data_IF_750009331129
#
_entry.id   IF_750009331129
#
_cell.length_a   1.000
_cell.length_b   1.000
_cell.length_c   1.000
_cell.angle_alpha   90.00
_cell.angle_beta   90.00
_cell.angle_gamma   90.00
#
_symmetry.space_group_name_H-M   'P 1'
#
loop_
_entity.id
_entity.type
_entity.pdbx_description
1 polymer ?
#
# COMPACT_ATOMS: atom_id res chain seq x y z
N UNK A 1 -40.72 -27.75 4.10
CA UNK A 1 -39.96 -27.08 4.90
C UNK A 1 -38.48 -27.29 4.41
N UNK A 2 -38.02 -26.10 3.38
CA UNK A 2 -36.95 -25.37 3.32
C UNK A 2 -36.35 -24.76 4.48
N UNK A 3 -35.04 -25.16 4.96
CA UNK A 3 -34.14 -24.39 6.52
C UNK A 3 -33.40 -23.45 5.57
N UNK A 4 -33.89 -21.98 5.47
CA UNK A 4 -32.67 -21.14 4.72
C UNK A 4 -31.94 -20.85 5.20
N UNK A 5 -30.84 -21.27 5.78
CA UNK A 5 -29.43 -21.07 6.24
C UNK A 5 -28.97 -19.27 6.56
N UNK A 6 -28.91 -19.09 7.34
CA UNK A 6 -28.49 -17.59 7.65
C UNK A 6 -26.92 -17.17 7.20
N UNK A 7 -26.44 -17.99 6.95
CA UNK A 7 -25.09 -17.27 6.06
C UNK A 7 -24.51 -17.22 4.89
N UNK A 8 -25.41 -16.92 3.61
CA UNK A 8 -25.21 -16.06 3.05
C UNK A 8 -25.10 -14.67 2.85
N UNK A 9 -26.22 -14.01 4.29
CA UNK A 9 -26.59 -12.41 3.94
C UNK A 9 -25.16 -11.90 5.35
N UNK A 10 -24.22 -12.49 5.70
CA UNK A 10 -23.64 -12.86 6.75
C UNK A 10 -22.24 -12.23 6.06
N UNK A 11 -21.65 -12.79 5.69
CA UNK A 11 -20.77 -13.12 4.47
C UNK A 11 -20.68 -11.94 3.25
N UNK A 12 -21.73 -11.40 2.94
CA UNK A 12 -21.74 -10.46 2.09
C UNK A 12 -21.33 -9.09 2.54
N UNK A 13 -22.39 -8.54 3.93
CA UNK A 13 -21.90 -7.73 4.44
C UNK A 13 -20.70 -7.41 4.71
N UNK A 14 -19.70 -8.50 5.01
CA UNK A 14 -18.41 -8.47 5.52
C UNK A 14 -17.59 -7.75 4.38
N UNK A 15 -17.89 -8.45 2.80
CA UNK A 15 -17.37 -8.13 2.26
C UNK A 15 -17.65 -6.57 1.63
N UNK A 16 -18.71 -6.17 2.19
CA UNK A 16 -18.98 -4.75 2.19
C UNK A 16 -17.88 -3.42 3.15
N UNK A 17 -17.16 -4.21 3.68
CA UNK A 17 -16.47 -3.18 4.54
C UNK A 17 -15.12 -2.87 4.46
N UNK A 18 -15.05 -1.37 4.14
CA UNK A 18 -13.75 -0.78 3.84
C UNK A 18 -12.56 -1.82 4.61
N UNK A 19 -13.03 -2.26 5.54
CA UNK A 19 -11.33 -2.86 6.54
C UNK A 19 -10.55 -3.97 6.00
N UNK A 20 -11.92 -4.92 5.60
CA UNK A 20 -11.36 -6.14 4.63
C UNK A 20 -10.61 -6.00 3.13
N UNK A 21 -11.06 -4.78 2.10
CA UNK A 21 -10.29 -4.62 1.32
C UNK A 21 -8.78 -3.97 1.72
N UNK A 22 -8.88 -2.89 2.81
CA UNK A 22 -8.11 -3.05 3.29
C UNK A 22 -6.54 -4.07 3.66
N UNK A 23 -7.25 -4.84 4.23
CA UNK A 23 -6.15 -5.70 4.96
C UNK A 23 -5.79 -6.93 4.05
N UNK A 24 -6.68 -7.46 2.58
CA UNK A 24 -6.02 -7.67 1.31
C UNK A 24 -5.23 -6.84 0.65
N UNK A 25 -5.17 -5.63 0.87
CA UNK A 25 -4.61 -4.91 -0.24
C UNK A 25 -3.09 -4.58 0.63
N UNK A 26 -2.78 -4.55 1.87
CA UNK A 26 -1.87 -4.65 2.93
C UNK A 26 -1.04 -5.98 2.33
N UNK A 27 -1.81 -7.21 2.50
CA UNK A 27 -1.45 -8.00 2.33
C UNK A 27 -0.40 -8.27 0.60
N UNK A 28 -1.42 -7.72 -0.32
CA UNK A 28 -0.99 -8.37 -1.77
C UNK A 28 0.82 -6.89 -2.02
N UNK A 29 0.11 -5.81 -1.41
CA UNK A 29 1.60 -4.81 -1.20
C UNK A 29 2.47 -5.13 -0.63
N UNK A 30 2.34 -6.46 0.23
CA UNK A 30 3.44 -6.90 0.96
C UNK A 30 4.05 -8.22 -0.11
N UNK A 31 3.41 -8.20 -1.19
CA UNK A 31 3.94 -9.65 -1.76
C UNK A 31 5.36 -9.76 -2.32
N UNK A 32 6.22 -8.60 -2.15
CA UNK A 32 7.76 -8.54 -2.55
C UNK A 32 7.94 -9.35 -1.18
N UNK A 33 7.90 -9.45 -0.12
CA UNK A 33 8.38 -10.39 0.83
C UNK A 33 8.44 -11.93 0.06
N UNK A 34 7.81 -12.39 -1.26
CA UNK A 34 8.00 -13.66 -2.08
C UNK A 34 9.73 -13.66 -2.27
N UNK A 35 10.18 -12.49 -2.70
CA UNK A 35 11.56 -12.34 -2.88
C UNK A 35 12.50 -13.20 -2.30
N UNK A 36 12.30 -13.45 -0.90
CA UNK A 36 12.69 -14.26 -0.20
C UNK A 36 12.83 -15.78 -0.16
N UNK A 37 12.07 -16.14 -0.98
CA UNK A 37 11.92 -17.68 -1.69
C UNK A 37 12.21 -18.10 -3.36
N UNK A 38 12.10 -16.58 -4.08
CA UNK A 38 12.43 -16.68 -5.39
C UNK A 38 13.76 -16.08 -5.40
N UNK A 39 14.66 -16.89 -6.76
CA UNK A 39 15.88 -16.76 -6.94
C UNK A 39 15.76 -15.34 -7.98
N UNK A 40 15.24 -14.14 -7.40
CA UNK A 40 15.33 -13.15 -8.26
C UNK A 40 16.60 -12.50 -8.73
N UNK A 41 17.69 -12.62 -8.76
CA UNK A 41 18.82 -12.24 -8.53
C UNK A 41 19.42 -10.51 -8.14
N UNK A 42 18.12 -10.20 -7.22
CA UNK A 42 18.33 -9.00 -6.84
C UNK A 42 19.13 -8.85 -5.51
N UNK A 43 19.63 -7.47 -4.97
CA UNK A 43 20.20 -7.48 -3.91
C UNK A 43 18.68 -7.01 -2.49
N UNK A 44 18.49 -7.79 -1.86
CA UNK A 44 17.59 -7.52 -0.82
C UNK A 44 18.04 -6.04 -0.08
N UNK A 45 19.36 -5.34 -0.12
CA UNK A 45 19.93 -4.31 0.60
C UNK A 45 19.30 -2.88 -0.84
N UNK A 46 20.26 -3.16 -1.66
CA UNK A 46 20.48 -2.22 -2.82
C UNK A 46 19.28 -1.86 -3.73
N UNK A 47 18.90 -3.17 -4.15
CA UNK A 47 18.12 -3.34 -5.15
C UNK A 47 16.50 -2.60 -4.68
N UNK A 48 15.97 -1.48 -5.71
CA UNK A 48 14.48 -1.15 -5.26
C UNK A 48 13.49 -2.64 -5.38
N UNK A 49 12.73 -2.49 -4.88
CA UNK A 49 11.51 -3.34 -4.70
C UNK A 49 11.08 -3.49 -5.84
N UNK A 50 10.72 -1.90 -6.85
CA UNK A 50 10.30 -2.19 -8.47
C UNK A 50 11.32 -2.60 -8.95
N UNK A 51 12.13 -2.87 -8.90
CA UNK A 51 12.61 -3.73 -9.48
C UNK A 51 12.50 -4.52 -10.17
N UNK A 52 11.83 -5.90 -9.36
CA UNK A 52 10.97 -6.68 -9.27
C UNK A 52 9.99 -7.25 -10.32
N UNK A 53 9.80 -5.62 -10.43
CA UNK A 53 8.42 -5.72 -11.85
C UNK A 53 9.20 -5.19 -13.28
N UNK A 54 10.13 -4.97 -13.35
CA UNK A 54 11.08 -4.50 -14.29
C UNK A 54 11.06 -5.89 -15.51
N UNK A 55 11.06 -5.33 -16.83
CA UNK A 55 10.35 -6.01 -18.11
C UNK A 55 11.60 -7.13 -18.10
N UNK A 56 12.39 -7.14 -17.46
CA UNK A 56 13.91 -8.39 -17.60
C UNK A 56 13.94 -9.02 -16.50
N UNK A 57 12.54 -8.98 -15.59
CA UNK A 57 12.62 -9.86 -14.23
C UNK A 57 12.07 -11.36 -14.14
N UNK A 58 12.66 -12.25 -13.86
CA UNK A 58 11.90 -13.40 -14.45
C UNK A 58 10.59 -14.17 -13.64
N UNK A 59 10.22 -13.57 -12.30
CA UNK A 59 9.15 -13.09 -11.85
C UNK A 59 7.81 -11.70 -12.12
N UNK A 60 8.45 -11.03 -12.34
CA UNK A 60 7.51 -9.82 -13.12
C UNK A 60 6.14 -9.66 -13.02
N UNK A 61 5.63 -10.75 -13.39
CA UNK A 61 3.81 -11.16 -13.69
C UNK A 61 3.28 -11.20 -12.37
N UNK A 62 3.85 -11.87 -11.05
CA UNK A 62 3.76 -12.08 -10.06
C UNK A 62 3.58 -10.91 -9.03
N UNK A 63 4.46 -10.11 -8.83
CA UNK A 63 4.89 -9.03 -8.68
C UNK A 63 3.81 -7.92 -8.80
N UNK A 64 3.52 -7.69 -10.39
CA UNK A 64 2.31 -7.13 -10.93
C UNK A 64 1.05 -7.50 -11.10
N UNK A 65 0.77 -8.72 -11.01
CA UNK A 65 -0.48 -9.31 -10.57
C UNK A 65 -1.04 -8.76 -9.45
N UNK A 66 -0.02 -8.84 -8.37
CA UNK A 66 -0.46 -8.29 -7.11
C UNK A 66 -0.75 -6.90 -6.46
N UNK A 67 0.53 -6.21 -6.90
CA UNK A 67 0.50 -4.95 -7.24
C UNK A 67 -1.32 -4.22 -8.32
N UNK A 68 -1.90 -4.89 -8.92
CA UNK A 68 -2.95 -4.94 -9.75
C UNK A 68 -4.28 -5.00 -8.31
N UNK A 69 -4.02 -6.35 -7.88
CA UNK A 69 -4.81 -6.80 -7.61
C UNK A 69 -5.18 -5.98 -5.89
N UNK A 70 -3.70 -5.37 -5.58
CA UNK A 70 -3.85 -4.58 -4.66
C UNK A 70 -4.65 -3.45 -4.49
N UNK A 71 -4.57 -2.68 -5.57
CA UNK A 71 -4.80 -1.33 -5.89
C UNK A 71 -6.43 -1.56 -6.48
N UNK A 72 -7.05 -2.51 -6.77
CA UNK A 72 -8.40 -2.83 -7.23
C UNK A 72 -8.96 -2.73 -5.59
N UNK A 73 -8.19 -3.72 -4.70
CA UNK A 73 -9.10 -3.74 -3.36
C UNK A 73 -9.29 -2.03 -2.91
N UNK A 74 -7.87 -1.36 -2.98
CA UNK A 74 -7.60 -0.01 -2.68
C UNK A 74 -9.39 0.59 -3.40
N UNK A 75 -9.55 0.73 -4.93
CA UNK A 75 -10.37 1.05 -5.14
C UNK A 75 -11.82 0.68 -4.84
N UNK A 76 -12.41 -0.65 -4.35
CA UNK A 76 -12.78 -1.22 -3.41
C UNK A 76 -13.08 -0.26 -1.68
N UNK A 77 -12.21 -0.39 -0.94
CA UNK A 77 -12.32 0.51 0.30
C UNK A 77 -12.85 1.52 -0.15
N UNK A 78 -12.12 2.70 -0.57
CA UNK A 78 -12.32 3.98 -1.52
C UNK A 78 -13.74 4.66 -1.18
N UNK A 79 -14.81 3.21 -1.70
CA UNK A 79 -16.13 3.62 -2.38
C UNK A 79 -17.49 3.62 -0.91
N UNK A 80 -16.33 3.09 0.44
CA UNK A 80 -16.83 3.37 1.38
C UNK A 80 -16.68 3.77 2.91
N UNK A 81 -15.29 4.79 2.13
CA UNK A 81 -14.49 5.44 3.49
C UNK A 81 -15.08 6.49 3.43
N UNK A 82 -14.81 7.42 4.66
CA UNK A 82 -15.22 9.10 4.61
C UNK A 82 -14.13 10.11 4.87
N UNK A 83 -14.16 11.21 4.67
CA UNK A 83 -13.21 11.80 4.60
C UNK A 83 -12.39 12.24 3.45
N UNK A 84 -12.56 13.38 2.38
CA UNK A 84 -12.60 14.05 1.27
C UNK A 84 -10.77 13.74 1.41
N UNK A 85 -9.84 14.05 2.42
CA UNK A 85 -8.46 13.72 1.90
C UNK A 85 -8.15 12.34 2.03
N UNK A 86 -8.56 11.40 2.57
CA UNK A 86 -8.55 9.85 2.89
C UNK A 86 -8.88 9.19 1.70
N UNK A 87 -10.25 9.87 0.97
CA UNK A 87 -10.77 8.97 -0.11
C UNK A 87 -9.53 9.31 -1.68
N UNK A 88 -9.48 10.72 -1.22
CA UNK A 88 -8.55 11.27 -3.01
C UNK A 88 -7.26 10.45 -2.51
N UNK A 89 -6.76 10.65 -1.67
CA UNK A 89 -5.49 9.99 -1.28
C UNK A 89 -5.66 8.82 -1.32
N UNK A 90 -6.52 7.61 -1.22
CA UNK A 90 -6.33 5.98 -1.51
C UNK A 90 -6.65 6.05 -2.97
N UNK A 91 -6.92 7.34 -3.77
CA UNK A 91 -7.33 6.61 -5.27
C UNK A 91 -6.18 7.15 -5.87
N UNK A 92 -5.54 7.98 -5.36
CA UNK A 92 -4.22 8.54 -6.09
C UNK A 92 -3.23 7.57 -6.01
N UNK A 93 -3.02 6.73 -4.36
CA UNK A 93 -2.55 5.82 -4.37
C UNK A 93 -2.88 4.25 -5.13
N UNK A 94 -4.11 4.06 -5.42
CA UNK A 94 -4.25 2.92 -6.11
C UNK A 94 -4.41 3.22 -7.69
N UNK A 95 -4.76 4.76 -8.37
CA UNK A 95 -4.07 5.00 -9.29
C UNK A 95 -2.50 5.01 -9.69
N UNK A 96 -1.97 5.23 -8.97
CA UNK A 96 -0.52 5.75 -9.12
C UNK A 96 0.24 3.89 -9.24
N UNK A 97 -0.36 3.22 -8.28
CA UNK A 97 0.00 1.58 -8.60
C UNK A 97 -0.27 1.14 -9.57
N UNK A 98 -1.74 1.17 -10.40
CA UNK A 98 -1.96 1.10 -11.45
C UNK A 98 -0.97 1.54 -12.55
N UNK A 99 -0.89 2.80 -12.63
CA UNK A 99 0.76 3.45 -13.54
C UNK A 99 1.57 2.58 -13.41
N UNK A 100 2.42 2.24 -12.54
CA UNK A 100 3.48 1.88 -12.22
C UNK A 100 3.58 0.38 -12.56
N UNK A 101 2.62 -0.33 -12.56
CA UNK A 101 2.57 -1.67 -13.29
C UNK A 101 2.59 -1.43 -14.67
N UNK A 102 1.74 -0.51 -15.63
CA UNK A 102 1.93 -0.08 -16.74
C UNK A 102 3.20 0.44 -17.30
N UNK A 103 3.69 1.24 -16.31
CA UNK A 103 4.88 2.41 -17.02
C UNK A 103 6.06 1.29 -16.29
N UNK A 104 6.00 0.35 -16.48
CA UNK A 104 7.50 -0.69 -15.86
C UNK A 104 9.06 0.06 -16.74
N UNK A 105 9.70 -0.36 -15.26
CA UNK A 105 11.61 -0.56 -15.26
C UNK A 105 11.57 -1.14 -16.86
N UNK A 106 12.73 -0.89 -17.71
CA UNK A 106 12.76 -1.46 -18.91
C UNK A 106 14.13 -2.61 -18.22
N UNK A 107 14.87 -2.92 -17.31
CA UNK A 107 15.89 -3.49 -16.75
C UNK A 107 16.00 -2.70 -14.92
N UNK A 108 16.68 -3.77 -14.29
CA UNK A 108 17.08 -3.90 -12.93
C UNK A 108 18.24 -3.34 -12.72
N UNK A 109 18.50 -1.51 -12.63
CA UNK A 109 19.58 -0.65 -12.93
C UNK A 109 20.35 -1.40 -11.24
N UNK A 110 19.94 -1.93 -10.77
CA UNK A 110 20.90 -2.16 -9.30
C UNK A 110 21.84 -3.25 -9.64
N UNK A 111 21.75 -3.45 -10.63
CA UNK A 111 22.26 -5.32 -10.80
C UNK A 111 22.89 -5.23 -11.97
N UNK A 112 22.45 -4.73 -13.12
CA UNK A 112 22.77 -4.84 -14.29
C UNK A 112 23.47 -2.80 -14.84
N UNK A 113 24.79 -3.14 -14.69
CA UNK A 113 25.53 -2.01 -15.67
C UNK A 113 25.33 -1.31 -16.69
N UNK A 114 24.96 -2.23 -17.78
CA UNK A 114 24.47 -1.40 -18.95
C UNK A 114 23.32 -0.79 -18.77
N UNK A 115 21.89 -1.26 -18.12
CA UNK A 115 20.71 -0.69 -17.56
C UNK A 115 21.43 0.77 -16.86
N UNK A 116 21.88 0.73 -15.90
CA UNK A 116 22.55 1.95 -14.61
C UNK A 116 22.89 3.04 -15.96
N UNK A 117 23.82 2.64 -16.58
CA UNK A 117 24.73 3.26 -17.75
C UNK A 117 23.33 3.99 -18.44
N UNK A 118 22.62 3.39 -19.44
CA UNK A 118 21.28 4.01 -20.07
C UNK A 118 20.70 5.19 -19.14
N UNK A 119 20.07 4.57 -18.16
CA UNK A 119 19.51 5.37 -17.30
C UNK A 119 20.25 6.73 -17.06
N UNK A 120 21.71 7.09 -16.67
CA UNK A 120 22.51 7.98 -16.69
C UNK A 120 22.75 8.73 -17.99
N UNK A 121 22.31 8.20 -19.41
CA UNK A 121 22.25 9.14 -20.51
C UNK A 121 21.04 8.78 -21.00
N UNK A 122 20.07 8.89 -20.27
CA UNK A 122 18.60 9.38 -21.02
C UNK A 122 18.05 8.32 -21.64
N UNK A 123 18.75 7.03 -22.27
CA UNK A 123 18.42 6.19 -23.14
C UNK A 123 17.75 5.03 -22.46
N UNK A 124 16.67 4.95 -21.98
CA UNK A 124 15.64 4.08 -21.51
C UNK A 124 13.78 4.74 -22.06
N UNK A 125 13.44 3.67 -21.82
CA UNK A 125 11.91 3.98 -22.43
C UNK A 125 10.82 5.42 -21.87
N UNK A 126 10.37 5.86 -22.36
CA UNK A 126 9.14 6.54 -21.51
C UNK A 126 8.46 6.41 -20.26
N UNK A 127 8.21 4.96 -20.44
CA UNK A 127 7.48 4.04 -18.94
C UNK A 127 8.85 3.47 -17.91
N UNK A 128 10.03 3.54 -18.53
CA UNK A 128 10.88 3.73 -17.24
C UNK A 128 11.05 5.30 -16.71
N UNK A 129 10.90 5.90 -17.46
CA UNK A 129 11.41 7.87 -16.90
C UNK A 129 9.78 7.80 -16.11
N UNK A 130 8.93 7.20 -16.61
CA UNK A 130 7.62 7.77 -15.87
C UNK A 130 7.02 6.91 -14.84
N UNK A 131 7.88 5.58 -14.38
CA UNK A 131 7.65 5.02 -13.38
C UNK A 131 8.28 5.31 -12.01
N UNK A 132 8.98 6.68 -12.51
CA UNK A 132 9.51 6.99 -11.07
C UNK A 132 8.73 8.76 -10.45
N UNK A 133 8.73 9.12 -11.45
CA UNK A 133 7.32 9.90 -11.11
C UNK A 133 5.87 9.15 -10.56
N UNK A 134 5.52 7.80 -11.11
CA UNK A 134 4.02 7.14 -10.04
C UNK A 134 4.88 6.52 -9.09
N UNK A 135 5.67 5.99 -8.87
CA UNK A 135 6.20 6.11 -7.18
C UNK A 135 6.23 6.91 -6.59
N UNK A 136 7.09 8.03 -7.11
CA UNK A 136 6.82 9.32 -5.98
C UNK A 136 5.14 9.79 -5.58
N UNK A 137 4.18 9.49 -6.26
CA UNK A 137 2.58 9.49 -6.23
C UNK A 137 2.30 8.73 -5.68
N UNK A 138 2.74 7.54 -5.79
CA UNK A 138 2.13 6.40 -4.61
C UNK A 138 3.02 6.60 -3.54
N UNK A 139 3.90 7.07 -2.89
CA UNK A 139 4.27 7.09 -1.35
C UNK A 139 3.78 8.37 -0.90
N UNK A 140 3.62 9.43 -2.23
CA UNK A 140 2.89 10.87 -1.75
C UNK A 140 1.34 10.94 -0.85
N UNK A 141 1.10 10.17 -1.73
CA UNK A 141 -0.47 9.66 -1.72
C UNK A 141 -1.03 8.75 -0.16
N UNK A 142 0.13 7.68 -0.37
CA UNK A 142 0.13 6.99 1.04
C UNK A 142 0.59 7.50 2.20
N UNK A 143 1.46 8.72 2.33
CA UNK A 143 1.61 9.81 3.36
C UNK A 143 0.79 10.23 3.94
N UNK A 144 0.05 11.27 2.12
CA UNK A 144 -1.33 11.95 2.65
C UNK A 144 -2.75 11.22 2.98
N UNK A 145 -2.83 10.00 2.93
CA UNK A 145 -3.56 8.83 3.30
C UNK A 145 -3.19 8.63 5.39
N UNK A 146 -2.10 8.56 5.37
CA UNK A 146 -1.51 8.37 7.01
C UNK A 146 -1.91 9.65 7.42
N UNK A 147 -1.73 10.77 6.66
CA UNK A 147 -1.64 12.08 7.68
C UNK A 147 -3.78 11.98 8.33
N UNK A 148 -4.35 12.39 6.94
CA UNK A 148 -5.40 12.12 6.92
C UNK A 148 -6.13 11.07 7.90
N UNK A 149 -5.87 10.09 8.21
CA UNK A 149 -5.94 8.68 9.17
C UNK A 149 -5.55 9.42 10.94
N UNK A 150 -4.23 10.12 10.74
CA UNK A 150 -3.95 10.55 11.95
C UNK A 150 -4.56 11.28 12.32
N UNK A 151 -5.00 12.54 11.56
CA UNK A 151 -5.95 13.37 11.75
C UNK A 151 -7.28 13.58 12.24
N UNK A 152 -7.86 12.02 12.00
CA UNK A 152 -8.89 11.22 12.29
C UNK A 152 -9.03 10.74 13.55
N UNK A 153 -7.74 10.03 13.93
CA UNK A 153 -8.03 9.30 15.11
C UNK A 153 -7.02 9.93 16.00
N UNK A 154 -6.14 10.74 15.77
CA UNK A 154 -5.09 11.46 17.01
C UNK A 154 -4.72 10.32 17.93
N UNK A 155 -4.40 9.11 16.87
CA UNK A 155 -3.72 7.80 18.24
C UNK A 155 -1.78 8.08 17.50
N UNK A 156 -1.45 7.85 18.73
CA UNK A 156 0.08 7.71 18.66
C UNK A 156 0.80 6.90 17.06
N UNK A 157 -0.09 5.67 17.25
CA UNK A 157 0.14 4.84 16.15
C UNK A 157 0.57 5.27 14.76
N UNK A 158 -0.54 5.90 14.22
CA UNK A 158 -0.93 6.92 13.06
C UNK A 158 0.12 8.25 13.27
N UNK A 159 0.58 8.32 14.35
CA UNK A 159 2.00 9.72 13.93
C UNK A 159 3.19 8.99 13.55
N UNK A 160 3.27 7.96 13.96
CA UNK A 160 4.60 6.97 14.08
C UNK A 160 4.70 6.53 12.15
N UNK A 161 3.13 6.36 11.82
CA UNK A 161 3.54 5.85 10.52
C UNK A 161 3.71 7.37 9.82
N UNK A 162 3.32 8.20 9.92
CA UNK A 162 3.56 9.12 9.15
C UNK A 162 4.82 9.70 9.44
N UNK A 163 5.47 9.70 10.20
CA UNK A 163 7.10 10.09 10.49
C UNK A 163 7.68 9.40 9.98
N UNK A 164 7.32 7.66 9.98
CA UNK A 164 8.02 6.93 9.06
C UNK A 164 8.08 7.25 7.64
N UNK A 165 7.04 7.18 7.38
CA UNK A 165 6.73 7.20 5.60
C UNK A 165 7.60 8.94 5.04
N UNK A 166 7.45 9.83 5.73
CA UNK A 166 7.74 11.27 5.77
C UNK A 166 9.51 10.30 6.01
N UNK A 167 10.12 10.22 6.77
CA UNK A 167 11.91 9.76 6.68
C UNK A 167 12.39 9.01 5.48
N UNK A 168 11.62 7.78 5.75
CA UNK A 168 11.65 7.26 4.11
C UNK A 168 11.58 7.92 2.96
N UNK A 169 10.88 8.51 2.86
CA UNK A 169 10.61 9.38 1.39
C UNK A 169 11.68 10.04 1.58
N UNK A 170 12.07 10.70 2.28
CA UNK A 170 13.09 11.78 2.22
C UNK A 170 14.71 11.01 1.87
N UNK A 171 15.08 9.67 2.86
CA UNK A 171 15.86 8.94 2.48
C UNK A 171 15.86 8.09 1.43
N UNK A 172 14.43 7.58 0.20
CA UNK A 172 14.46 7.63 -0.57
C UNK A 172 15.28 8.45 -1.65
N UNK A 173 14.84 9.72 -1.59
CA UNK A 173 14.99 10.52 -2.40
C UNK A 173 16.94 11.28 -2.33
N UNK A 174 17.33 11.07 -0.53
CA UNK A 174 18.43 10.88 -0.44
C UNK A 174 19.82 10.00 -1.30
N UNK A 175 19.20 8.50 -0.91
CA UNK A 175 19.77 7.50 -1.21
C UNK A 175 19.74 6.78 -2.86
N UNK A 176 19.12 7.73 -3.43
CA UNK A 176 18.86 7.62 -5.32
C UNK A 176 20.38 6.84 -5.84
N UNK A 177 20.03 6.14 -6.12
CA UNK A 177 21.16 5.16 -6.93
C UNK A 177 22.06 4.64 -5.72
N UNK A 178 22.34 4.92 -4.48
CA UNK A 178 23.22 4.16 -3.35
C UNK A 178 23.03 3.51 -2.65
N UNK A 179 24.38 2.68 -2.32
CA UNK A 179 23.83 1.19 -1.29
C UNK A 179 23.25 1.35 -0.51
N UNK A 180 21.82 0.76 0.14
CA UNK A 180 21.25 0.55 0.98
C UNK A 180 19.91 1.09 0.89
N UNK A 181 19.35 1.60 -0.53
CA UNK A 181 18.60 2.10 -1.19
C UNK A 181 17.40 1.51 -1.14
N UNK A 182 17.78 0.11 -1.53
CA UNK A 182 16.46 -0.91 -1.30
C UNK A 182 15.67 -1.27 0.18
N UNK A 183 17.14 -1.44 0.97
CA UNK A 183 16.57 -1.75 2.32
C UNK A 183 15.40 -0.23 2.86
N UNK A 184 15.59 1.18 2.26
CA UNK A 184 15.14 2.14 3.53
C UNK A 184 13.24 2.02 2.38
N UNK A 185 13.26 1.52 1.11
CA UNK A 185 11.73 1.27 0.42
C UNK A 185 11.33 -0.28 1.05
N UNK A 186 11.70 -0.96 1.47
CA UNK A 186 11.34 -2.64 2.41
C UNK A 186 11.05 -1.69 3.65
N UNK A 187 11.64 -0.59 4.28
CA UNK A 187 10.71 -0.43 5.22
C UNK A 187 9.90 1.07 5.07
N UNK A 188 9.81 1.28 4.13
CA UNK A 188 8.48 1.99 3.41
C UNK A 188 7.21 1.37 3.25
N UNK A 189 7.97 0.38 2.55
CA UNK A 189 6.31 -0.65 1.80
C UNK A 189 5.68 -1.57 3.59
N UNK A 190 6.42 -1.71 4.71
CA UNK A 190 5.76 -1.95 5.58
C UNK A 190 5.32 -1.47 6.16
N UNK A 191 6.02 0.00 6.81
CA UNK A 191 5.24 1.29 7.20
C UNK A 191 3.91 1.40 6.16
N UNK A 192 3.78 1.02 4.95
CA UNK A 192 2.52 1.55 4.08
C UNK A 192 1.47 0.07 4.66
N UNK A 193 2.43 -0.98 4.58
CA UNK A 193 1.18 -2.16 4.64
C UNK A 193 0.81 -2.23 6.18
N UNK A 194 1.41 -1.71 7.38
CA UNK A 194 0.91 -1.14 8.41
C UNK A 194 -0.04 -0.18 8.34
N UNK A 195 -0.12 0.83 7.89
CA UNK A 195 -1.10 2.49 7.63
C UNK A 195 -2.36 1.72 7.25
N UNK A 196 -2.20 0.81 6.04
CA UNK A 196 -3.49 0.24 5.85
C UNK A 196 -4.30 -0.59 6.65
N UNK A 197 -3.39 -1.22 7.29
CA UNK A 197 -4.02 -2.25 8.40
C UNK A 197 -4.66 -1.29 9.79
N UNK A 198 -3.76 -0.19 10.00
CA UNK A 198 -4.60 0.89 11.10
C UNK A 198 -5.62 1.36 10.79
N UNK A 199 -5.39 1.86 8.60
CA UNK A 199 -7.03 1.95 8.47
C UNK A 199 -8.15 1.45 8.39
N UNK A 200 -7.49 -0.36 8.59
CA UNK A 200 -8.45 -1.15 8.68
C UNK A 200 -9.39 -1.19 9.75
N UNK A 201 -8.34 -0.86 10.76
CA UNK A 201 -9.04 -0.90 12.54
C UNK A 201 -9.49 -0.24 12.86
N UNK A 202 -9.77 0.81 11.87
CA UNK A 202 -10.12 2.38 12.62
C UNK A 202 -11.40 2.31 11.50
N UNK A 203 -11.83 1.68 10.43
CA UNK A 203 -13.15 1.39 9.72
C UNK A 203 -13.89 0.32 10.47
N UNK A 204 -13.35 -0.64 10.96
CA UNK A 204 -13.96 -1.71 12.17
C UNK A 204 -14.40 -1.19 13.21
N UNK A 205 -13.86 0.28 13.66
CA UNK A 205 -14.15 0.44 15.11
C UNK A 205 -15.28 1.44 14.83
N UNK A 206 -15.71 2.34 14.23
CA UNK A 206 -16.32 3.29 13.64
C UNK A 206 -17.55 2.32 13.21
N UNK A 207 -17.62 1.34 12.63
CA UNK A 207 -18.86 0.89 12.20
C UNK A 207 -19.29 0.42 13.69
N UNK A 208 -18.60 -0.32 14.48
CA UNK A 208 -19.31 -1.14 15.62
C UNK A 208 -19.83 0.00 16.70
N UNK A 209 -19.66 0.94 16.72
CA UNK A 209 -20.20 2.30 17.15
C UNK A 209 -21.07 2.81 16.82
N UNK A 210 -21.49 2.19 15.05
CA UNK A 210 -23.00 2.70 14.77
C UNK A 210 -23.90 1.39 14.59
N UNK A 211 -23.79 0.37 15.48
CA UNK A 211 -24.00 -0.71 15.56
C UNK A 211 -25.10 -0.61 17.17
N UNK A 212 -24.41 -0.07 18.01
CA UNK A 212 -24.84 -0.04 19.12
C UNK A 212 -25.26 0.87 19.61
N UNK A 213 -26.36 1.63 19.02
CA UNK A 213 -27.46 2.38 19.27
C UNK A 213 -28.51 2.52 20.18
N UNK A 214 -27.85 2.62 21.89
CA UNK A 214 -28.99 2.65 22.57
C UNK A 214 -29.01 2.00 24.21
N UNK A 215 -27.60 1.64 24.42
CA UNK A 215 -27.00 1.18 25.83
C UNK A 215 -26.92 3.04 26.12
N UNK A 216 -28.28 3.05 27.20
CA UNK A 216 -28.14 4.53 27.83
C UNK A 216 -27.08 4.32 29.35
N UNK A 217 -25.68 5.46 29.37
CA UNK A 217 -25.20 5.87 30.11
C UNK A 217 -26.14 6.25 31.44
N UNK A 218 -25.66 5.08 32.66
CA UNK A 218 -26.29 5.18 33.84
C UNK A 218 -27.37 4.24 34.61
N UNK A 219 -27.22 3.05 34.85
CA UNK A 219 -27.55 2.41 35.56
C UNK A 219 -26.77 2.00 36.65
N UNK A 220 -26.49 2.77 37.40
CA UNK A 220 -25.70 2.90 38.45
C UNK A 220 -26.42 1.73 39.40
N UNK A 221 -26.26 1.03 39.86
CA UNK A 221 -27.37 -0.30 40.84
C UNK A 221 -27.06 0.74 42.07
N UNK A 222 -28.38 0.97 42.72
CA UNK A 222 -28.53 1.60 43.78
C UNK A 222 -28.46 0.24 44.70
N UNK A 223 -27.55 0.52 45.96
CA UNK A 223 -27.32 -0.25 47.03
C UNK A 223 -28.46 0.28 48.02
#
# INVERSE_FOLDING_TARGET
MAVEGPSGHHVLRRLDQPGVWLIVAALLYSSWLLELALPTGLSFVDSYVSELLADDQPYRWVFRAADVLGACCLLLAARRMRGRLIIVSVLVFAAATLADTLLSLDCAASVDALCRYRETIGSVSLGHRLHQVTSVLTFGSALAAAAGLERCTRRWHAKVVVALLATTGVLSAVLANQPGAGLVQRVQLLTVAAGLLLGALASFRAQASFVEPGRPAGSIPAR
#
